data_IF_164640295515
#
_entry.id   IF_164640295515
#
_cell.length_a   1.000
_cell.length_b   1.000
_cell.length_c   1.000
_cell.angle_alpha   90.00
_cell.angle_beta   90.00
_cell.angle_gamma   90.00
#
_symmetry.space_group_name_H-M   'P 1'
#
loop_
_entity.id
_entity.type
_entity.pdbx_description
1 polymer ?
#
# COMPACT_ATOMS: atom_id res chain seq x y z
N UNK A 1 -40.47 -12.24 -37.94
CA UNK A 1 -39.24 -12.16 -37.84
C UNK A 1 -38.31 -12.34 -39.17
N UNK A 2 -37.64 -11.29 -39.62
CA UNK A 2 -37.06 -11.38 -41.08
C UNK A 2 -35.45 -11.42 -40.68
N UNK A 3 -35.52 -12.81 -41.78
CA UNK A 3 -33.85 -13.57 -41.55
C UNK A 3 -33.34 -12.77 -43.05
N UNK A 4 -31.90 -12.57 -42.94
CA UNK A 4 -31.26 -12.18 -44.04
C UNK A 4 -30.14 -13.03 -43.78
N UNK A 5 -29.92 -14.06 -44.85
CA UNK A 5 -28.80 -14.93 -45.17
C UNK A 5 -27.89 -14.29 -46.09
N UNK A 6 -26.76 -13.96 -45.33
CA UNK A 6 -25.13 -13.72 -46.44
C UNK A 6 -24.34 -15.16 -47.05
N UNK A 7 -24.76 -15.06 -48.06
CA UNK A 7 -24.33 -15.89 -49.05
C UNK A 7 -22.44 -16.20 -49.35
N UNK A 8 -21.62 -16.08 -48.77
CA UNK A 8 -20.31 -15.58 -49.26
C UNK A 8 -20.07 -16.62 -50.35
N UNK A 9 -19.51 -15.90 -51.38
CA UNK A 9 -19.22 -16.43 -52.70
C UNK A 9 -18.24 -17.72 -52.93
N UNK A 10 -17.51 -18.20 -51.40
CA UNK A 10 -16.72 -19.25 -51.43
C UNK A 10 -17.11 -20.74 -50.80
N UNK A 11 -17.21 -21.51 -51.65
CA UNK A 11 -18.49 -22.23 -51.06
C UNK A 11 -18.19 -23.38 -50.05
N UNK A 12 -17.29 -22.80 -49.22
CA UNK A 12 -15.93 -23.35 -48.15
C UNK A 12 -16.36 -22.69 -46.77
N UNK A 13 -17.05 -21.29 -46.93
CA UNK A 13 -17.54 -20.56 -46.29
C UNK A 13 -18.71 -20.73 -45.51
N UNK A 14 -19.39 -21.17 -44.22
CA UNK A 14 -20.55 -21.46 -43.42
C UNK A 14 -21.21 -19.65 -43.72
N UNK A 15 -22.31 -20.00 -44.60
CA UNK A 15 -23.56 -19.14 -44.00
C UNK A 15 -23.64 -18.39 -43.05
N UNK A 16 -24.03 -16.97 -43.05
CA UNK A 16 -24.04 -16.11 -41.65
C UNK A 16 -25.58 -16.00 -42.06
N UNK A 17 -26.29 -15.99 -41.25
CA UNK A 17 -28.05 -15.95 -40.76
C UNK A 17 -27.59 -13.88 -39.72
N UNK A 18 -28.02 -13.07 -39.54
CA UNK A 18 -28.36 -12.47 -38.98
C UNK A 18 -30.30 -12.29 -38.56
N UNK A 19 -30.34 -13.07 -37.94
CA UNK A 19 -31.85 -12.30 -37.36
C UNK A 19 -32.22 -10.86 -36.67
N UNK A 20 -32.77 -10.29 -37.21
CA UNK A 20 -33.37 -8.63 -37.27
C UNK A 20 -35.05 -9.28 -36.36
N UNK A 21 -34.08 -9.23 -34.92
CA UNK A 21 -35.59 -8.81 -33.74
C UNK A 21 -36.78 -7.93 -34.22
N UNK A 22 -38.04 -7.94 -33.31
CA UNK A 22 -38.48 -7.01 -33.69
C UNK A 22 -38.69 -5.65 -33.41
N UNK A 23 -37.45 -5.10 -32.47
CA UNK A 23 -36.69 -3.86 -31.93
C UNK A 23 -36.05 -3.39 -33.25
N UNK A 24 -35.04 -4.15 -33.78
CA UNK A 24 -34.44 -3.94 -34.65
C UNK A 24 -35.15 -3.72 -36.31
N UNK A 25 -36.19 -4.42 -36.37
CA UNK A 25 -37.10 -3.99 -37.59
C UNK A 25 -37.71 -3.22 -37.11
N UNK A 26 -38.18 -2.38 -36.04
CA UNK A 26 -38.82 -1.80 -35.53
C UNK A 26 -38.51 -0.15 -36.11
N UNK A 27 -36.87 -0.17 -35.65
CA UNK A 27 -36.12 0.82 -36.08
C UNK A 27 -35.66 1.44 -37.35
N UNK A 28 -35.60 0.22 -38.20
CA UNK A 28 -35.52 -0.10 -39.87
C UNK A 28 -36.68 0.80 -39.93
N UNK A 29 -38.19 0.22 -39.75
CA UNK A 29 -38.91 0.37 -40.59
C UNK A 29 -39.72 2.25 -40.50
N UNK A 30 -39.00 2.80 -38.98
CA UNK A 30 -39.37 3.99 -38.32
C UNK A 30 -38.46 4.52 -39.46
N UNK A 31 -37.08 4.51 -39.49
CA UNK A 31 -35.99 5.36 -40.37
C UNK A 31 -36.42 4.84 -41.76
N UNK A 32 -36.77 4.25 -42.27
CA UNK A 32 -37.49 4.50 -43.80
C UNK A 32 -38.38 4.89 -44.20
N UNK A 33 -39.49 5.00 -43.19
CA UNK A 33 -40.92 5.44 -42.90
C UNK A 33 -40.43 7.35 -42.78
N UNK A 34 -39.78 7.58 -41.57
CA UNK A 34 -38.78 8.64 -41.67
C UNK A 34 -38.29 9.54 -43.13
N UNK A 35 -37.61 8.60 -43.38
CA UNK A 35 -36.77 9.07 -44.57
C UNK A 35 -38.06 9.67 -45.78
N UNK A 36 -38.69 8.22 -45.74
CA UNK A 36 -40.05 9.13 -47.04
C UNK A 36 -40.85 10.13 -46.34
N UNK A 37 -40.80 10.55 -45.08
CA UNK A 37 -41.94 11.94 -44.90
C UNK A 37 -40.84 12.49 -44.98
N UNK A 38 -39.33 12.62 -45.13
CA UNK A 38 -38.63 13.93 -45.43
C UNK A 38 -38.38 13.94 -46.72
N UNK A 39 -38.17 13.06 -47.72
CA UNK A 39 -38.62 13.50 -49.19
C UNK A 39 -39.52 13.68 -49.33
N UNK A 40 -41.38 13.37 -48.52
CA UNK A 40 -42.29 13.83 -49.26
C UNK A 40 -42.81 15.44 -48.95
N UNK A 41 -41.92 15.88 -47.86
CA UNK A 41 -41.83 17.10 -46.97
C UNK A 41 -41.23 18.18 -47.82
N UNK A 42 -40.26 17.51 -48.32
CA UNK A 42 -39.17 18.47 -49.27
C UNK A 42 -39.51 18.74 -50.37
N UNK A 43 -40.75 17.59 -51.31
CA UNK A 43 -41.58 18.16 -51.89
C UNK A 43 -42.50 18.75 -52.29
N UNK A 44 -43.02 19.13 -51.10
CA UNK A 44 -44.24 19.58 -50.61
C UNK A 44 -44.10 21.12 -50.44
N UNK A 45 -42.56 21.53 -50.81
CA UNK A 45 -41.44 22.99 -50.56
C UNK A 45 -41.77 23.37 -48.96
N UNK A 46 -41.49 22.48 -48.01
CA UNK A 46 -41.26 22.95 -46.71
C UNK A 46 -39.28 22.93 -46.34
N UNK A 47 -38.76 23.27 -46.51
CA UNK A 47 -37.42 23.26 -47.03
C UNK A 47 -36.86 23.42 -45.01
N UNK A 48 -37.65 24.51 -44.28
CA UNK A 48 -37.63 24.30 -42.66
C UNK A 48 -37.38 23.68 -42.12
N UNK A 49 -38.85 23.03 -42.69
CA UNK A 49 -38.84 21.77 -41.29
C UNK A 49 -37.96 20.68 -41.33
N UNK A 50 -37.41 20.43 -43.14
CA UNK A 50 -36.64 19.39 -43.53
C UNK A 50 -35.26 20.02 -42.57
N UNK A 51 -35.01 20.89 -42.40
CA UNK A 51 -33.99 21.69 -42.02
C UNK A 51 -33.73 21.63 -40.66
N UNK A 52 -34.89 21.77 -39.87
CA UNK A 52 -34.89 21.62 -38.07
C UNK A 52 -35.24 20.65 -37.70
N UNK A 53 -35.52 19.21 -38.68
CA UNK A 53 -35.35 17.97 -38.40
C UNK A 53 -33.91 17.08 -38.26
N UNK A 54 -33.34 17.48 -39.22
CA UNK A 54 -31.96 17.46 -39.64
C UNK A 54 -31.13 17.94 -38.77
N UNK A 55 -31.10 19.42 -38.17
CA UNK A 55 -30.45 19.68 -37.03
C UNK A 55 -30.81 19.01 -35.97
N UNK A 56 -31.52 18.49 -35.70
CA UNK A 56 -32.32 18.22 -34.26
C UNK A 56 -31.65 16.78 -34.36
N UNK A 57 -31.61 15.95 -35.34
CA UNK A 57 -30.79 14.73 -35.60
C UNK A 57 -29.28 14.59 -34.84
N UNK A 58 -28.77 15.29 -35.80
CA UNK A 58 -27.60 15.95 -35.85
C UNK A 58 -26.67 16.54 -34.23
N UNK A 59 -27.90 17.31 -33.64
CA UNK A 59 -27.56 17.36 -31.83
C UNK A 59 -27.46 16.25 -31.41
N UNK A 60 -28.88 15.21 -31.51
CA UNK A 60 -28.85 14.15 -30.29
C UNK A 60 -27.74 13.39 -31.05
N UNK A 61 -27.34 13.22 -32.09
CA UNK A 61 -26.03 12.60 -32.36
C UNK A 61 -24.93 12.76 -31.83
N UNK A 62 -24.76 14.04 -31.47
CA UNK A 62 -23.78 14.69 -30.99
C UNK A 62 -23.68 14.99 -29.62
N UNK A 63 -24.47 14.54 -29.19
CA UNK A 63 -25.08 14.47 -27.72
C UNK A 63 -25.16 13.01 -26.90
N UNK A 64 -25.12 12.05 -28.08
CA UNK A 64 -25.16 10.74 -27.84
C UNK A 64 -23.40 10.45 -27.55
N UNK A 65 -22.41 10.75 -28.90
CA UNK A 65 -21.09 10.98 -29.28
C UNK A 65 -20.44 11.91 -27.74
N UNK A 66 -21.13 12.80 -27.28
CA UNK A 66 -20.61 13.15 -26.36
C UNK A 66 -20.46 12.85 -24.99
N UNK A 67 -21.95 12.19 -24.82
CA UNK A 67 -21.95 11.51 -23.88
C UNK A 67 -20.94 9.73 -23.31
N UNK A 68 -20.77 9.13 -24.34
CA UNK A 68 -20.00 7.88 -24.87
C UNK A 68 -18.62 8.53 -24.37
N UNK A 69 -18.12 9.99 -24.84
CA UNK A 69 -16.86 10.30 -25.03
C UNK A 69 -16.53 10.55 -23.17
N UNK A 70 -17.59 10.94 -22.26
CA UNK A 70 -17.34 11.63 -21.35
C UNK A 70 -17.35 10.04 -20.20
N UNK A 71 -18.09 9.28 -20.75
CA UNK A 71 -18.55 7.75 -19.87
C UNK A 71 -17.29 6.58 -20.07
N UNK A 72 -16.36 6.88 -21.45
CA UNK A 72 -15.25 6.40 -21.45
C UNK A 72 -14.23 7.31 -21.17
N UNK A 73 -14.27 8.68 -20.78
CA UNK A 73 -12.77 8.97 -20.14
C UNK A 73 -13.09 8.67 -18.74
N UNK A 74 -14.42 9.28 -18.24
CA UNK A 74 -14.52 8.54 -16.87
C UNK A 74 -13.95 7.49 -16.87
N UNK A 75 -14.40 6.44 -16.98
CA UNK A 75 -13.88 4.53 -16.85
C UNK A 75 -12.30 4.26 -16.70
N UNK A 76 -11.72 5.35 -18.11
CA UNK A 76 -10.23 5.45 -17.96
C UNK A 76 -9.65 5.85 -16.80
N UNK A 77 -10.08 7.40 -16.12
CA UNK A 77 -10.00 7.79 -15.16
C UNK A 77 -9.90 6.82 -14.00
N UNK A 78 -11.13 5.98 -13.63
CA UNK A 78 -11.08 5.51 -12.64
C UNK A 78 -9.82 4.01 -12.29
N UNK A 79 -10.04 3.67 -13.49
CA UNK A 79 -8.94 2.77 -14.36
C UNK A 79 -7.40 3.20 -13.50
N UNK A 80 -6.82 4.55 -14.36
CA UNK A 80 -5.98 4.93 -14.09
C UNK A 80 -5.42 5.44 -12.53
N UNK A 81 -6.63 5.91 -11.84
CA UNK A 81 -6.50 6.01 -10.43
C UNK A 81 -6.25 4.50 -9.22
N UNK A 82 -6.54 3.90 -9.98
CA UNK A 82 -7.25 2.44 -9.67
C UNK A 82 -5.69 1.71 -9.44
N UNK A 83 -5.04 1.36 -10.84
CA UNK A 83 -3.84 1.27 -11.06
C UNK A 83 -2.70 2.07 -10.42
N UNK A 84 -2.42 3.63 -10.15
CA UNK A 84 -1.52 4.49 -9.84
C UNK A 84 -2.06 3.90 -8.00
N UNK A 85 -3.15 3.47 -7.59
CA UNK A 85 -3.16 3.36 -6.01
C UNK A 85 -2.13 1.60 -5.58
N UNK A 86 -2.62 0.70 -6.80
CA UNK A 86 -1.64 -0.46 -6.35
C UNK A 86 -0.91 -0.07 -6.81
N UNK A 87 -0.11 0.50 -8.19
CA UNK A 87 1.89 0.60 -7.87
C UNK A 87 2.61 1.25 -6.63
N UNK A 88 1.56 2.76 -6.35
CA UNK A 88 2.07 3.23 -4.83
C UNK A 88 2.25 1.70 -3.84
N UNK A 89 1.22 1.23 -3.39
CA UNK A 89 1.29 0.58 -2.58
C UNK A 89 2.60 -0.79 -3.02
N UNK A 90 3.03 -1.36 -4.01
CA UNK A 90 4.05 -2.19 -4.50
C UNK A 90 5.53 -1.27 -4.67
N UNK A 91 5.49 -0.40 -4.74
CA UNK A 91 6.56 0.59 -5.10
C UNK A 91 7.07 0.88 -3.58
N UNK A 92 5.86 0.97 -2.19
CA UNK A 92 6.23 0.71 -0.87
C UNK A 92 6.57 -0.38 0.02
N UNK A 93 5.93 -0.94 -0.69
CA UNK A 93 6.39 -2.43 0.00
C UNK A 93 7.50 -3.14 -0.91
N UNK A 94 8.36 -2.56 -1.77
CA UNK A 94 9.77 -2.98 -2.48
C UNK A 94 10.99 -1.92 -2.00
N UNK A 95 10.39 -0.45 -2.08
CA UNK A 95 11.18 0.31 -1.01
C UNK A 95 11.06 -0.29 0.41
N UNK A 96 10.54 -0.64 1.04
CA UNK A 96 10.68 -1.42 2.33
C UNK A 96 11.71 -3.04 2.27
N UNK A 97 11.19 -3.39 1.41
CA UNK A 97 12.36 -4.53 1.12
C UNK A 97 13.96 -4.13 0.77
N UNK A 98 13.94 -3.21 -0.05
CA UNK A 98 14.91 -2.46 -0.14
C UNK A 98 16.12 -2.14 1.05
N UNK A 99 15.30 -1.48 1.95
CA UNK A 99 15.62 -1.16 2.98
C UNK A 99 16.28 -1.64 3.95
N UNK A 100 15.21 -3.33 4.01
CA UNK A 100 15.86 -4.47 4.87
C UNK A 100 16.91 -4.89 4.06
N UNK A 101 16.92 -4.84 3.04
CA UNK A 101 18.16 -5.68 2.37
C UNK A 101 19.12 -4.43 2.15
N UNK A 102 19.24 -3.30 3.02
CA UNK A 102 20.22 -2.50 2.44
C UNK A 102 20.70 -2.00 1.26
N UNK A 103 19.57 -1.73 0.21
CA UNK A 103 19.69 -1.20 -0.87
C UNK A 103 18.24 -0.15 -0.65
N UNK A 104 19.52 1.55 -0.55
CA UNK A 104 18.55 2.45 -0.86
C UNK A 104 17.21 2.56 -1.80
N UNK A 105 16.07 2.99 -1.56
CA UNK A 105 15.19 2.82 -2.65
C UNK A 105 15.24 4.36 -3.23
N UNK A 106 15.29 4.46 -4.76
CA UNK A 106 15.53 4.82 -5.86
C UNK A 106 14.94 6.36 -5.62
N UNK A 107 15.65 8.24 -5.92
CA UNK A 107 15.07 9.10 -5.71
C UNK A 107 14.04 9.22 -6.69
N UNK A 108 13.24 9.95 -6.53
CA UNK A 108 11.65 10.00 -7.28
C UNK A 108 10.58 9.33 -7.09
N UNK A 109 10.45 7.97 -5.94
CA UNK A 109 9.65 7.45 -5.44
C UNK A 109 8.73 8.24 -4.75
N UNK A 110 7.22 8.42 -4.93
CA UNK A 110 6.21 9.41 -4.03
C UNK A 110 6.38 9.12 -2.79
N UNK A 111 6.34 10.10 -1.85
CA UNK A 111 6.53 9.55 -0.48
C UNK A 111 4.52 9.05 -0.23
N UNK A 112 3.93 10.33 -0.97
CA UNK A 112 1.94 10.03 -0.66
C UNK A 112 1.44 9.66 -1.65
N UNK A 113 0.41 8.88 -1.43
CA UNK A 113 -0.01 8.86 -2.64
C UNK A 113 -1.44 10.36 -2.77
N UNK A 114 -0.98 10.51 -4.09
CA UNK A 114 -1.47 12.17 -5.00
C UNK A 114 -3.24 11.83 -4.42
N UNK A 115 -3.87 13.12 -3.79
CA UNK A 115 -5.44 13.50 -3.36
C UNK A 115 -5.88 13.22 -5.08
N UNK A 116 -7.10 12.74 -4.99
CA UNK A 116 -7.82 12.71 -6.25
C UNK A 116 -8.33 13.99 -6.38
N UNK A 117 -7.79 14.73 -8.03
CA UNK A 117 -8.45 15.87 -8.12
C UNK A 117 -9.54 15.73 -8.38
N UNK A 118 -11.05 16.40 -8.24
CA UNK A 118 -12.40 16.61 -8.54
C UNK A 118 -12.90 15.93 -9.51
N UNK A 119 -12.43 16.70 -10.68
CA UNK A 119 -12.26 16.34 -12.21
C UNK A 119 -11.08 16.56 -13.05
N UNK A 120 -11.05 15.70 -13.78
CA UNK A 120 -9.85 15.57 -14.76
C UNK A 120 -9.77 15.94 -16.01
N UNK A 121 -8.93 17.43 -16.74
CA UNK A 121 -8.95 17.47 -18.01
C UNK A 121 -8.66 16.66 -18.80
N UNK A 122 -8.21 16.32 -20.02
CA UNK A 122 -7.43 15.95 -20.58
C UNK A 122 -6.15 15.83 -20.64
N UNK A 123 -5.03 17.16 -20.72
CA UNK A 123 -4.24 17.48 -20.34
C UNK A 123 -3.29 16.46 -19.07
N UNK A 124 -4.68 16.46 -18.16
CA UNK A 124 -3.99 16.32 -16.51
C UNK A 124 -4.33 14.97 -16.82
N UNK A 125 -5.19 14.07 -17.44
CA UNK A 125 -5.18 13.15 -17.90
C UNK A 125 -3.89 12.18 -18.48
N UNK A 126 -3.24 12.92 -19.67
CA UNK A 126 -1.81 12.37 -20.45
C UNK A 126 -0.89 12.80 -19.25
N UNK A 127 -0.92 13.51 -17.97
CA UNK A 127 0.31 14.12 -17.83
C UNK A 127 0.28 13.01 -16.49
N UNK A 128 -0.99 12.22 -15.81
CA UNK A 128 -1.15 11.02 -15.00
C UNK A 128 -0.37 10.00 -15.07
N UNK A 129 -0.82 9.34 -16.86
CA UNK A 129 -0.17 8.46 -17.56
C UNK A 129 0.76 8.69 -17.85
N UNK A 130 1.63 9.86 -17.77
CA UNK A 130 3.32 9.79 -18.42
C UNK A 130 3.92 9.91 -17.25
N UNK A 131 3.46 9.95 -15.67
CA UNK A 131 3.93 9.85 -14.51
C UNK A 131 3.88 8.45 -14.53
N UNK A 132 2.18 7.94 -14.47
CA UNK A 132 2.45 6.14 -14.11
C UNK A 132 3.49 5.34 -15.01
N UNK A 133 3.50 5.76 -16.16
CA UNK A 133 4.58 5.02 -17.03
C UNK A 133 6.23 5.64 -16.23
N UNK A 134 6.36 6.67 -16.32
CA UNK A 134 7.75 6.87 -15.72
C UNK A 134 7.75 6.27 -14.05
N UNK A 135 7.23 5.92 -13.35
CA UNK A 135 7.33 5.56 -12.10
C UNK A 135 7.00 3.78 -12.65
N UNK A 136 6.18 2.84 -13.10
CA UNK A 136 6.65 2.01 -13.36
C UNK A 136 7.86 1.44 -13.91
N UNK A 137 8.53 2.27 -14.81
CA UNK A 137 9.61 1.80 -15.05
C UNK A 137 11.18 2.52 -14.01
N UNK A 138 10.62 3.51 -13.34
CA UNK A 138 11.62 3.37 -11.72
C UNK A 138 11.70 1.70 -10.84
N UNK A 139 10.13 1.64 -10.83
CA UNK A 139 9.80 0.41 -10.22
C UNK A 139 10.41 -1.07 -10.52
N UNK A 140 10.60 -0.83 -12.10
CA UNK A 140 11.16 -2.22 -12.58
C UNK A 140 12.47 -2.43 -12.53
N UNK A 141 12.88 -1.02 -12.68
CA UNK A 141 14.54 -1.32 -12.44
C UNK A 141 15.30 -1.48 -11.11
N UNK A 142 14.30 -0.97 -10.37
CA UNK A 142 14.69 -1.23 -8.81
C UNK A 142 14.39 -2.66 -7.91
N UNK A 143 13.14 -3.32 -8.91
CA UNK A 143 13.13 -5.09 -8.82
C UNK A 143 14.05 -5.34 -9.26
N UNK A 144 14.26 -5.26 -10.82
CA UNK A 144 15.70 -5.63 -11.33
C UNK A 144 16.90 -6.14 -10.23
N UNK A 145 17.32 -4.66 -9.93
CA UNK A 145 18.49 -4.18 -8.84
C UNK A 145 18.36 -5.38 -7.51
N UNK A 146 16.88 -5.07 -6.84
CA UNK A 146 16.39 -6.14 -5.84
C UNK A 146 16.60 -8.03 -6.19
N UNK A 147 15.86 -8.30 -7.39
CA UNK A 147 16.57 -9.24 -7.66
C UNK A 147 17.60 -9.73 -7.98
N UNK A 148 18.58 -8.98 -7.96
CA UNK A 148 19.95 -9.13 -8.51
C UNK A 148 21.25 -8.93 -7.31
N UNK A 149 20.51 -8.67 -6.09
CA UNK A 149 21.27 -8.88 -4.87
C UNK A 149 21.51 -10.34 -5.14
N UNK A 150 23.07 -10.71 -5.35
CA UNK A 150 23.21 -11.58 -4.40
C UNK A 150 24.19 -11.31 -3.38
N UNK A 151 24.79 -12.00 -2.87
CA UNK A 151 25.99 -12.62 -2.74
C UNK A 151 26.44 -13.01 -1.71
N UNK A 152 27.52 -13.96 -1.32
CA UNK A 152 28.22 -14.24 -0.03
C UNK A 152 28.44 -13.33 0.66
N UNK A 153 28.22 -12.84 1.73
CA UNK A 153 28.54 -11.65 2.17
C UNK A 153 27.27 -10.00 2.06
N UNK A 154 26.28 -10.28 1.56
CA UNK A 154 25.51 -9.21 2.54
C UNK A 154 24.78 -9.47 3.72
N UNK A 155 23.70 -9.15 3.85
CA UNK A 155 22.91 -8.82 5.67
C UNK A 155 22.32 -10.53 5.18
N UNK A 156 22.54 -11.05 6.27
CA UNK A 156 21.81 -12.81 6.17
C UNK A 156 20.02 -12.57 6.33
N UNK A 157 19.63 -12.97 5.62
CA UNK A 157 18.00 -12.70 5.27
C UNK A 157 17.28 -12.79 6.70
N UNK A 158 17.67 -14.08 7.11
CA UNK A 158 17.16 -14.91 8.47
C UNK A 158 17.11 -13.90 9.64
N UNK A 159 18.55 -12.97 9.42
CA UNK A 159 18.48 -11.74 10.65
C UNK A 159 18.15 -10.49 10.72
N UNK A 160 17.27 -10.38 9.60
CA UNK A 160 16.67 -9.24 9.28
C UNK A 160 15.22 -9.19 9.89
N UNK A 161 14.46 -8.43 10.91
CA UNK A 161 13.88 -8.37 11.60
C UNK A 161 12.39 -8.23 10.94
N UNK A 162 12.18 -8.89 10.05
CA UNK A 162 11.14 -8.69 8.30
C UNK A 162 9.96 -9.22 9.17
N UNK A 163 9.81 -9.94 9.82
CA UNK A 163 8.25 -10.39 10.57
C UNK A 163 7.79 -9.66 11.64
N UNK A 164 6.19 -9.91 11.62
CA UNK A 164 5.42 -9.46 12.49
C UNK A 164 6.15 -10.05 14.35
N UNK A 165 6.33 -9.18 15.07
CA UNK A 165 6.84 -9.83 16.39
C UNK A 165 5.51 -10.32 17.64
N UNK A 166 4.53 -10.28 16.56
CA UNK A 166 2.97 -10.99 17.56
C UNK A 166 1.98 -11.63 15.72
N UNK A 167 1.39 -12.23 16.25
CA UNK A 167 0.28 -12.77 15.29
C UNK A 167 -0.46 -11.75 14.57
N UNK A 168 -0.28 -11.32 13.21
CA UNK A 168 -0.67 -10.20 12.39
C UNK A 168 -2.19 -10.10 12.74
N UNK A 169 -2.86 -10.77 12.27
CA UNK A 169 -4.52 -10.69 12.66
C UNK A 169 -5.14 -10.21 14.02
N UNK A 170 -4.14 -10.94 15.35
CA UNK A 170 -4.62 -10.24 16.62
C UNK A 170 -3.98 -8.85 17.16
N UNK A 171 -3.04 -7.77 16.16
CA UNK A 171 -2.66 -7.50 16.81
C UNK A 171 -3.10 -5.63 16.18
N UNK A 172 -3.08 -4.73 16.63
CA UNK A 172 -3.43 -3.21 16.23
C UNK A 172 -2.72 -2.37 16.64
N UNK A 173 -1.67 -1.77 15.44
CA UNK A 173 -1.09 -0.51 16.10
C UNK A 173 -1.74 0.41 17.03
N UNK A 174 -1.51 0.69 18.13
CA UNK A 174 -2.18 1.92 19.01
C UNK A 174 -1.21 2.98 19.33
N UNK A 175 0.07 2.83 19.22
CA UNK A 175 1.30 3.66 19.25
C UNK A 175 2.03 3.59 17.87
N UNK A 176 2.58 4.42 17.38
CA UNK A 176 3.59 4.69 16.57
C UNK A 176 4.95 5.24 16.48
N UNK A 177 6.18 5.12 15.50
CA UNK A 177 7.39 5.45 16.08
C UNK A 177 6.95 7.17 15.53
N UNK A 178 8.07 7.89 16.24
CA UNK A 178 8.22 9.54 16.10
C UNK A 178 7.64 10.60 17.24
N UNK A 179 7.61 11.65 16.76
CA UNK A 179 7.40 12.98 17.44
C UNK A 179 5.95 12.43 18.40
N UNK A 180 5.27 12.59 19.44
CA UNK A 180 3.96 12.56 20.02
C UNK A 180 3.78 13.21 20.86
N UNK A 181 2.44 13.71 21.44
CA UNK A 181 2.20 14.22 22.82
C UNK A 181 2.18 13.00 23.72
N UNK A 182 2.93 13.24 25.08
CA UNK A 182 2.78 12.06 26.12
C UNK A 182 1.43 11.99 26.23
N UNK A 183 1.03 10.30 26.73
CA UNK A 183 -0.49 10.45 27.07
C UNK A 183 -0.54 10.67 28.76
N UNK A 184 0.84 10.40 29.32
CA UNK A 184 1.02 10.88 31.07
C UNK A 184 1.18 12.10 31.17
N UNK A 185 2.57 13.10 30.60
CA UNK A 185 2.69 14.13 30.65
C UNK A 185 2.14 15.14 30.10
N UNK A 186 1.74 15.31 28.99
CA UNK A 186 1.24 16.14 27.85
C UNK A 186 2.33 16.91 27.47
N UNK A 187 3.58 16.62 27.21
CA UNK A 187 4.84 17.11 26.55
C UNK A 187 4.73 16.37 25.40
N UNK A 188 5.74 16.72 24.61
CA UNK A 188 6.21 16.26 23.33
C UNK A 188 7.20 15.70 23.86
N UNK A 189 7.22 14.00 23.25
CA UNK A 189 8.33 13.22 23.52
C UNK A 189 8.41 11.91 22.18
N UNK A 190 9.76 11.50 21.97
CA UNK A 190 10.03 10.65 20.75
C UNK A 190 9.87 9.11 21.31
N UNK A 191 8.76 8.86 20.52
CA UNK A 191 8.50 7.49 20.73
C UNK A 191 9.37 6.51 20.19
N UNK A 192 9.97 5.73 20.67
CA UNK A 192 11.45 4.86 19.86
C UNK A 192 10.59 3.60 19.07
N UNK A 193 8.94 3.39 19.18
CA UNK A 193 9.06 1.90 18.44
C UNK A 193 7.38 2.12 18.12
N UNK A 194 6.89 0.83 18.03
CA UNK A 194 5.60 0.69 17.80
C UNK A 194 4.86 -0.28 19.15
N UNK A 195 3.48 0.32 19.57
CA UNK A 195 2.73 -0.50 20.70
C UNK A 195 2.10 -1.29 19.91
N UNK A 196 2.31 -2.46 20.26
CA UNK A 196 0.64 -3.16 19.50
C UNK A 196 -0.70 -3.77 20.19
N UNK A 197 -1.34 -3.51 20.48
CA UNK A 197 -2.41 -3.84 21.20
C UNK A 197 -2.92 -5.32 20.66
N UNK A 198 -2.61 -6.70 22.11
CA UNK A 198 -2.81 -7.65 21.38
C UNK A 198 -3.32 -8.42 22.91
N UNK A 199 -4.21 -9.62 22.86
CA UNK A 199 -4.38 -10.23 24.45
C UNK A 199 -3.15 -10.48 25.18
N UNK A 200 -3.88 -10.31 26.16
CA UNK A 200 -2.65 -10.53 27.35
C UNK A 200 -2.53 -12.51 27.07
N UNK A 201 -0.71 -12.88 27.09
CA UNK A 201 -0.21 -13.68 27.14
C UNK A 201 -0.31 -14.08 25.43
N UNK A 202 -0.59 -13.11 24.28
CA UNK A 202 -0.09 -13.58 23.71
C UNK A 202 1.02 -14.09 23.07
N UNK A 203 2.07 -14.80 22.46
CA UNK A 203 3.07 -15.58 22.23
C UNK A 203 3.64 -13.75 21.39
N UNK A 204 4.69 -13.68 21.80
CA UNK A 204 6.30 -12.72 21.13
C UNK A 204 7.15 -13.52 20.56
N UNK A 205 7.13 -12.93 18.84
CA UNK A 205 8.12 -14.31 18.54
C UNK A 205 9.20 -13.18 18.04
N UNK A 206 10.38 -13.96 17.73
CA UNK A 206 11.44 -12.67 17.15
C UNK A 206 11.57 -13.14 15.51
N UNK A 207 11.33 -11.78 15.45
CA UNK A 207 11.19 -11.73 13.94
C UNK A 207 12.52 -11.81 13.14
N UNK A 208 13.35 -12.57 13.63
CA UNK A 208 14.97 -12.82 12.74
C UNK A 208 15.45 -14.19 13.84
N UNK A 209 16.56 -14.36 13.62
CA UNK A 209 17.10 -15.26 13.91
C UNK A 209 18.24 -14.03 14.45
N UNK A 210 18.90 -14.53 16.06
CA UNK A 210 19.34 -13.43 16.43
C UNK A 210 19.86 -14.50 18.08
N UNK A 211 20.33 -13.63 19.17
CA UNK A 211 20.84 -13.71 20.28
C UNK A 211 20.02 -13.13 20.96
N UNK A 212 20.05 -13.95 22.25
CA UNK A 212 19.20 -12.35 23.27
C UNK A 212 20.41 -12.07 24.19
N UNK A 213 20.97 -10.52 24.12
CA UNK A 213 21.56 -10.03 25.16
C UNK A 213 21.21 -9.64 26.25
N UNK A 214 19.98 -9.04 26.39
CA UNK A 214 18.87 -9.15 28.03
C UNK A 214 17.63 -9.81 28.07
N UNK A 215 17.32 -9.88 29.35
CA UNK A 215 15.80 -10.61 29.72
C UNK A 215 15.70 -10.25 30.93
N UNK A 216 14.95 -9.58 31.37
CA UNK A 216 14.60 -9.07 32.60
C UNK A 216 13.67 -7.61 32.83
N UNK A 217 13.83 -7.38 34.27
CA UNK A 217 13.44 -5.63 34.12
C UNK A 217 14.39 -5.11 33.86
N UNK A 218 14.74 -3.85 33.26
CA UNK A 218 15.72 -2.68 33.42
C UNK A 218 16.07 -2.29 34.72
N UNK A 219 17.45 -2.23 35.12
CA UNK A 219 17.22 -2.00 36.75
C UNK A 219 17.24 -0.20 36.94
N UNK A 220 16.85 -0.14 38.93
CA UNK A 220 16.53 0.96 38.69
C UNK A 220 17.31 2.40 38.62
N UNK A 221 18.79 2.04 37.79
CA UNK A 221 19.70 2.89 37.13
C UNK A 221 19.32 3.34 35.74
N UNK A 222 18.44 2.42 34.88
CA UNK A 222 17.96 3.02 34.23
C UNK A 222 17.02 4.22 33.67
N UNK A 223 16.87 4.55 32.75
CA UNK A 223 16.10 5.80 32.47
C UNK A 223 14.57 5.12 32.40
N UNK A 224 13.70 6.43 32.69
CA UNK A 224 12.45 6.06 32.98
C UNK A 224 11.63 5.65 31.87
N UNK A 225 11.93 5.96 30.91
CA UNK A 225 11.32 5.24 29.67
C UNK A 225 11.31 3.55 29.78
N UNK A 226 12.97 3.43 29.65
CA UNK A 226 13.05 1.81 29.70
C UNK A 226 12.50 1.32 31.08
N UNK A 227 12.26 1.57 32.34
CA UNK A 227 11.54 1.42 33.56
C UNK A 227 10.03 1.13 33.23
N UNK A 228 9.47 1.80 32.18
CA UNK A 228 7.99 1.84 31.80
C UNK A 228 7.96 0.93 31.35
N UNK A 229 8.72 -0.11 30.36
CA UNK A 229 8.69 -0.99 29.83
C UNK A 229 8.24 -2.66 30.46
N UNK A 230 8.78 -2.10 31.80
CA UNK A 230 8.56 -3.59 32.71
C UNK A 230 9.66 -4.61 32.26
N UNK A 231 9.11 -5.93 32.09
CA UNK A 231 9.80 -6.66 31.34
C UNK A 231 10.06 -6.69 30.02
N UNK A 232 11.45 -6.79 29.98
CA UNK A 232 11.71 -6.73 28.58
C UNK A 232 12.81 -7.67 28.15
N UNK A 233 13.08 -7.72 26.47
CA UNK A 233 13.72 -8.71 25.71
C UNK A 233 14.26 -7.63 24.67
N UNK A 234 15.50 -8.21 24.58
CA UNK A 234 16.55 -7.25 23.72
C UNK A 234 17.37 -8.70 23.22
N UNK A 235 17.14 -8.44 21.69
CA UNK A 235 17.28 -9.85 20.62
C UNK A 235 18.95 -8.90 20.08
N UNK A 236 19.83 -9.01 19.76
CA UNK A 236 21.20 -8.54 18.73
C UNK A 236 20.58 -9.80 17.84
N UNK A 237 20.65 -9.30 16.55
CA UNK A 237 20.39 -10.04 15.38
C UNK A 237 21.77 -10.36 14.98
N UNK A 238 22.35 -8.93 14.54
CA UNK A 238 24.11 -8.54 14.16
C UNK A 238 24.37 -8.15 14.99
N UNK A 239 26.02 -7.14 14.12
CA UNK A 239 26.50 -6.35 14.90
C UNK A 239 25.82 -4.91 14.78
N UNK A 240 24.78 -4.76 14.27
CA UNK A 240 24.43 -3.28 13.47
C UNK A 240 22.54 -3.51 13.75
N UNK A 241 22.09 -4.58 14.48
CA UNK A 241 20.47 -4.86 14.15
C UNK A 241 20.02 -5.60 15.95
N UNK A 242 19.32 -4.65 16.64
CA UNK A 242 18.83 -5.16 17.62
C UNK A 242 17.15 -4.67 17.83
N UNK A 243 16.75 -5.85 18.43
CA UNK A 243 15.50 -5.28 18.74
C UNK A 243 14.71 -5.97 20.12
N UNK A 244 13.67 -4.54 20.48
CA UNK A 244 13.44 -4.67 21.82
C UNK A 244 11.80 -5.06 22.09
N UNK A 245 11.55 -5.95 22.85
CA UNK A 245 10.26 -6.31 23.56
C UNK A 245 10.53 -5.74 24.80
N UNK A 246 9.16 -4.94 25.17
CA UNK A 246 8.49 -4.52 26.69
C UNK A 246 7.20 -4.48 26.63
N UNK A 247 6.68 -4.61 27.83
CA UNK A 247 5.38 -4.95 28.45
C UNK A 247 5.33 -6.43 28.35
N UNK A 248 6.16 -7.56 28.81
CA UNK A 248 6.37 -8.68 28.62
C UNK A 248 5.02 -9.04 29.49
N UNK A 249 4.32 -9.95 29.46
CA UNK A 249 3.62 -10.80 30.99
C UNK A 249 4.69 -11.91 31.42
N UNK A 250 5.51 -12.33 30.56
CA UNK A 250 6.06 -13.70 30.94
C UNK A 250 7.39 -13.24 29.80
N UNK A 251 8.95 -13.35 30.58
CA UNK A 251 9.76 -14.05 29.25
C UNK A 251 9.60 -15.78 29.09
N UNK A 252 10.39 -15.99 28.36
CA UNK A 252 10.52 -17.46 27.55
C UNK A 252 11.80 -17.88 27.80
N UNK A 253 12.97 -16.91 27.49
CA UNK A 253 14.16 -17.47 26.82
C UNK A 253 15.21 -16.25 27.88
N UNK A 254 16.37 -17.21 28.08
CA UNK A 254 17.55 -16.71 29.00
C UNK A 254 18.28 -16.07 27.99
N UNK A 255 18.95 -14.83 28.71
CA UNK A 255 20.14 -14.12 28.00
C UNK A 255 21.09 -15.47 27.56
N UNK A 256 21.70 -15.04 26.04
CA UNK A 256 22.77 -15.68 25.67
C UNK A 256 22.07 -17.21 25.19
N UNK A 257 21.08 -16.98 25.01
CA UNK A 257 19.63 -18.19 24.22
C UNK A 257 19.63 -17.85 22.60
N UNK A 258 20.19 -18.48 21.53
CA UNK A 258 20.20 -18.35 20.67
C UNK A 258 18.95 -18.46 20.02
N UNK A 259 18.51 -17.81 18.95
CA UNK A 259 17.28 -18.17 18.72
C UNK A 259 16.88 -18.28 16.84
N UNK A 260 16.11 -19.17 16.58
CA UNK A 260 15.57 -18.98 15.17
C UNK A 260 14.71 -18.01 15.07
N UNK A 261 14.41 -17.44 13.78
CA UNK A 261 13.42 -16.52 13.16
C UNK A 261 11.95 -17.32 13.73
N UNK A 262 10.89 -16.77 14.26
CA UNK A 262 9.43 -16.91 14.83
C UNK A 262 9.57 -17.88 15.69
N UNK A 263 10.92 -18.34 16.80
CA UNK A 263 11.05 -19.04 18.04
C UNK A 263 10.26 -17.51 18.84
N UNK A 264 9.09 -18.23 19.71
CA UNK A 264 8.75 -17.83 21.00
C UNK A 264 9.80 -16.91 22.15
N UNK A 265 9.63 -15.87 22.44
CA UNK A 265 10.41 -15.52 23.44
C UNK A 265 9.80 -14.54 24.45
N UNK A 266 8.62 -14.66 24.66
CA UNK A 266 7.80 -14.07 25.96
C UNK A 266 6.04 -14.26 25.19
N UNK A 267 4.98 -14.18 26.47
CA UNK A 267 4.02 -13.71 26.35
C UNK A 267 3.71 -12.13 26.64
N UNK A 268 2.36 -11.40 25.78
CA UNK A 268 2.41 -10.24 26.06
C UNK A 268 1.64 -9.77 27.59
N UNK A 269 1.97 -8.95 28.67
CA UNK A 269 1.60 -8.44 29.82
C UNK A 269 0.30 -7.70 29.50
N UNK A 270 0.47 -6.76 30.85
CA UNK A 270 -0.37 -5.86 31.16
C UNK A 270 0.84 -5.00 32.36
N UNK A 271 1.37 -4.25 31.66
CA UNK A 271 2.51 -3.11 32.03
C UNK A 271 1.30 -2.09 32.86
N UNK A 272 1.90 -1.66 34.72
CA UNK A 272 1.26 -0.79 34.92
C UNK A 272 0.96 0.29 34.92
N UNK A 273 1.95 0.96 33.52
CA UNK A 273 1.53 2.10 33.14
C UNK A 273 0.90 1.95 31.71
N UNK A 274 0.36 0.85 31.21
CA UNK A 274 -0.46 0.90 30.40
C UNK A 274 -1.53 0.48 30.74
N UNK A 275 -2.74 1.29 29.82
CA UNK A 275 -4.21 1.29 30.06
C UNK A 275 -4.75 0.07 29.83
N UNK A 276 -3.98 -0.65 28.42
CA UNK A 276 -4.60 -1.33 28.18
C UNK A 276 -3.39 -2.83 27.69
N UNK A 277 -3.56 -4.07 27.49
CA UNK A 277 -2.58 -4.89 27.19
C UNK A 277 -2.09 -4.59 25.75
N UNK A 278 -0.44 -4.48 25.53
CA UNK A 278 0.39 -4.44 24.30
C UNK A 278 1.24 -4.57 24.28
N UNK A 279 2.02 -5.14 22.93
CA UNK A 279 3.42 -5.41 22.98
C UNK A 279 4.17 -4.19 22.72
N UNK A 280 5.16 -3.42 23.34
CA UNK A 280 5.82 -2.54 22.83
C UNK A 280 7.20 -3.20 22.13
N UNK A 281 7.54 -2.73 20.88
CA UNK A 281 8.42 -3.00 19.82
C UNK A 281 9.26 -2.14 19.33
N UNK A 282 10.82 -2.26 19.27
CA UNK A 282 11.22 -1.40 18.73
C UNK A 282 12.46 -2.46 17.68
N UNK A 283 12.79 -1.52 16.83
CA UNK A 283 13.96 -1.91 15.64
C UNK A 283 15.19 -0.65 16.29
N UNK A 284 16.36 -1.48 16.26
CA UNK A 284 17.56 -0.19 16.52
C UNK A 284 18.60 -0.31 15.79
N UNK A 285 19.14 0.48 15.02
CA UNK A 285 20.48 0.31 14.61
C UNK A 285 21.64 0.95 15.03
N UNK A 286 22.76 0.08 14.53
CA UNK A 286 23.86 0.74 15.44
C UNK A 286 24.42 2.07 14.52
N UNK A 287 24.88 2.89 15.64
CA UNK A 287 24.95 4.45 15.37
C UNK A 287 26.75 5.05 16.21
N UNK A 288 27.56 5.92 15.55
CA UNK A 288 28.39 6.25 16.30
C UNK A 288 27.92 6.37 17.72
N UNK A 289 26.46 7.07 17.89
CA UNK A 289 26.24 7.49 19.67
C UNK A 289 25.18 6.15 19.93
N UNK A 290 25.79 4.64 19.16
CA UNK A 290 25.34 3.67 19.74
C UNK A 290 23.80 3.22 18.96
N UNK A 291 22.73 2.28 19.67
CA UNK A 291 21.88 1.66 19.60
C UNK A 291 20.61 2.63 19.14
N UNK A 292 20.71 3.60 18.06
CA UNK A 292 19.40 4.22 18.00
C UNK A 292 18.31 3.27 17.58
N UNK A 293 16.77 4.05 17.97
CA UNK A 293 15.56 2.95 17.15
C UNK A 293 15.27 3.76 15.67
N UNK A 294 14.61 2.92 15.06
CA UNK A 294 14.36 3.13 13.47
C UNK A 294 13.07 3.19 13.82
N UNK A 295 12.13 3.43 12.66
CA UNK A 295 10.63 2.91 12.67
C UNK A 295 10.54 1.55 12.00
N UNK A 296 10.12 0.96 13.23
CA UNK A 296 9.84 -0.70 12.65
C UNK A 296 9.10 -1.23 12.07
N UNK A 297 8.07 -0.24 11.25
CA UNK A 297 6.68 -0.43 10.32
C UNK A 297 7.68 -0.33 8.79
N UNK A 298 8.86 0.13 8.84
CA UNK A 298 9.71 -0.14 7.87
C UNK A 298 10.10 -1.62 7.59
N UNK A 299 10.28 -2.48 8.80
CA UNK A 299 10.97 -3.93 8.78
C UNK A 299 9.95 -4.73 8.90
N UNK A 300 8.79 -5.13 9.04
CA UNK A 300 7.92 -5.86 9.16
C UNK A 300 6.75 -5.71 7.90
N UNK A 301 7.53 -6.95 7.29
CA UNK A 301 6.65 -7.06 5.83
C UNK A 301 5.23 -7.77 5.52
N UNK A 302 5.16 -8.62 6.90
CA UNK A 302 3.70 -9.77 6.66
C UNK A 302 2.74 -8.53 7.48
N UNK A 303 2.37 -7.86 7.38
CA UNK A 303 1.80 -7.41 8.36
C UNK A 303 0.71 -6.20 7.48
N UNK A 304 -0.30 -6.31 7.03
CA UNK A 304 -1.12 -5.64 6.19
C UNK A 304 -1.70 -3.80 7.15
N UNK A 305 -1.76 -4.31 8.48
CA UNK A 305 -2.29 -3.38 9.36
C UNK A 305 -0.99 -2.16 9.62
N UNK A 306 0.06 -2.23 8.76
CA UNK A 306 1.28 -1.18 9.04
C UNK A 306 0.62 -0.10 7.85
N UNK A 307 0.21 1.37 8.12
CA UNK A 307 0.15 2.17 7.38
C UNK A 307 1.17 2.56 7.10
N UNK A 308 2.17 2.39 6.11
CA UNK A 308 3.34 2.58 5.80
C UNK A 308 4.05 4.69 6.23
N UNK A 309 5.32 4.93 6.77
CA UNK A 309 5.24 5.88 7.07
C UNK A 309 5.73 6.56 5.46
N UNK A 310 5.38 8.01 5.67
CA UNK A 310 6.07 8.56 4.59
C UNK A 310 7.55 8.57 4.43
N UNK A 311 8.50 8.07 2.93
CA UNK A 311 9.65 7.72 2.81
C UNK A 311 10.58 8.44 2.94
N UNK A 312 10.15 9.77 2.62
CA UNK A 312 10.60 11.09 2.13
C UNK A 312 10.49 12.01 3.99
N UNK A 313 10.08 11.93 4.55
CA UNK A 313 10.67 12.66 6.04
C UNK A 313 10.04 11.74 7.36
N UNK A 314 11.42 11.15 7.06
CA UNK A 314 11.78 10.16 8.37
C UNK A 314 11.90 11.22 9.45
N UNK A 315 11.61 11.11 10.84
CA UNK A 315 12.08 11.81 11.54
C UNK A 315 13.26 10.52 12.31
N UNK A 316 14.46 11.42 12.39
CA UNK A 316 15.65 11.15 13.13
C UNK A 316 14.95 10.92 14.77
N UNK A 317 15.50 9.56 15.43
CA UNK A 317 15.62 9.47 16.93
C UNK A 317 17.01 10.43 17.44
N UNK A 318 16.35 10.71 18.25
CA UNK A 318 17.37 12.02 19.33
C UNK A 318 18.24 10.64 20.07
N UNK A 319 19.47 11.96 19.73
CA UNK A 319 20.62 10.76 20.67
C UNK A 319 20.13 10.33 21.96
N UNK A 320 19.95 10.78 22.78
CA UNK A 320 18.73 10.63 24.18
C UNK A 320 18.05 9.32 24.40
N UNK A 321 17.75 9.39 22.79
CA UNK A 321 16.72 7.28 22.56
C UNK A 321 17.98 6.44 22.76
N UNK A 322 19.53 6.53 22.83
CA UNK A 322 20.11 5.70 22.58
C UNK A 322 19.89 4.70 24.02
N UNK A 323 20.27 3.07 23.00
CA UNK A 323 19.83 2.06 24.36
C UNK A 323 21.15 1.90 25.52
N UNK A 324 20.83 1.89 26.61
CA UNK A 324 21.39 1.68 27.58
C UNK A 324 22.64 0.11 27.82
N UNK A 325 23.44 0.86 28.05
CA UNK A 325 24.24 -0.81 28.52
C UNK A 325 23.77 -1.47 29.59
N UNK A 326 23.02 -2.65 29.20
CA UNK A 326 22.94 -3.75 29.79
C UNK A 326 23.72 -4.79 30.15
N UNK A 327 23.64 -4.25 31.62
CA UNK A 327 25.01 -5.67 32.40
C UNK A 327 24.36 -6.73 32.75
#
# INVERSE_FOLDING_TARGET
MSEIRFHPGDPKRKSRSITIGPVLGGVLATAVVGAGTLVFLGLLGAPSLVSDLIRSVDRLALHEATRRGTEAFETVGRRAEKLSRQLAADELFLARVGLVAGVPPPAGLPAILPERPAALTSAEMEASVASLARRLRIFELFRRRLATLPEPGGPDPLRIPSRSPVEPSAAVPVAVFGPRLSDLTREEEFFPGVDLATPVGSLVLSPAAGTVVFAGHPGRKADALWRRLGLIVVVAHDDETRTVYGNLGKILVPRGRRLKRGEPIGLVGRSPFAPAPKLHYEVRKRTESGFLPVDPRLYILDAEWITAPELGNRPTAPADTAMPAFQ
#
